data_IF_792677630852
#
_entry.id   IF_792677630852
#
_cell.length_a   1.000
_cell.length_b   1.000
_cell.length_c   1.000
_cell.angle_alpha   90.00
_cell.angle_beta   90.00
_cell.angle_gamma   90.00
#
_symmetry.space_group_name_H-M   'P 1'
#
loop_
_entity.id
_entity.type
_entity.pdbx_description
1 polymer ?
#
# COMPACT_ATOMS: atom_id res chain seq x y z
N UNK A 1 -12.94 28.48 8.89
CA UNK A 1 -13.18 27.07 8.44
C UNK A 1 -12.36 26.16 9.06
N UNK A 2 -12.36 25.21 9.42
CA UNK A 2 -11.27 24.21 9.46
C UNK A 2 -10.71 23.18 8.29
N UNK A 3 -9.47 23.34 8.78
CA UNK A 3 -8.91 22.62 7.87
C UNK A 3 -8.45 21.03 7.73
N UNK A 4 -8.09 20.09 6.91
CA UNK A 4 -7.81 18.88 6.88
C UNK A 4 -6.99 18.49 7.06
N UNK A 5 -6.72 17.42 7.93
CA UNK A 5 -5.40 16.99 8.66
C UNK A 5 -4.72 16.39 7.40
N UNK A 6 -3.41 16.82 7.26
CA UNK A 6 -2.37 16.74 6.16
C UNK A 6 -2.74 14.75 5.31
N UNK A 7 -2.68 13.75 6.39
CA UNK A 7 -2.92 12.28 5.79
C UNK A 7 -4.59 12.45 5.15
N UNK A 8 -5.23 13.28 6.05
CA UNK A 8 -6.83 12.96 5.12
C UNK A 8 -6.29 14.04 3.60
N UNK A 9 -5.92 15.03 3.06
CA UNK A 9 -5.23 15.37 2.17
C UNK A 9 -5.04 14.68 1.04
N UNK A 10 -4.33 13.92 1.62
CA UNK A 10 -2.94 12.59 0.74
C UNK A 10 -3.69 11.63 0.21
N UNK A 11 -4.66 11.18 1.64
CA UNK A 11 -5.88 9.95 1.32
C UNK A 11 -6.63 10.20 0.05
N UNK A 12 -7.13 11.34 -0.16
CA UNK A 12 -8.54 11.62 -0.81
C UNK A 12 -7.88 12.11 -2.19
N UNK A 13 -6.42 12.77 -2.35
CA UNK A 13 -5.49 12.85 -3.77
C UNK A 13 -5.08 11.54 -4.34
N UNK A 14 -4.93 10.13 -3.52
CA UNK A 14 -4.41 9.14 -3.78
C UNK A 14 -5.88 8.26 -4.21
N UNK A 15 -7.05 8.69 -3.70
CA UNK A 15 -8.25 7.89 -3.87
C UNK A 15 -8.45 8.30 -5.01
N UNK A 16 -8.78 9.62 -5.25
CA UNK A 16 -9.22 10.58 -6.62
C UNK A 16 -8.52 9.83 -8.11
N UNK A 17 -7.39 9.92 -7.95
CA UNK A 17 -6.23 8.83 -8.89
C UNK A 17 -6.87 7.98 -9.51
N UNK A 18 -6.76 6.91 -8.34
CA UNK A 18 -6.90 5.58 -8.49
C UNK A 18 -8.67 5.51 -8.95
N UNK A 19 -9.32 6.18 -8.56
CA UNK A 19 -10.72 5.91 -8.85
C UNK A 19 -11.25 7.08 -10.59
N UNK A 20 -10.56 7.53 -10.82
CA UNK A 20 -10.52 7.96 -11.99
C UNK A 20 -9.68 7.36 -13.09
N UNK A 21 -8.86 6.49 -12.78
CA UNK A 21 -8.57 5.04 -13.55
C UNK A 21 -9.29 3.35 -13.85
N UNK A 22 -10.84 3.92 -12.77
CA UNK A 22 -11.75 3.23 -13.01
C UNK A 22 -11.79 2.05 -11.55
N UNK A 23 -11.19 2.56 -10.43
CA UNK A 23 -10.88 1.56 -9.79
C UNK A 23 -12.26 1.77 -8.53
N UNK A 24 -12.50 0.47 -7.96
CA UNK A 24 -13.82 0.90 -7.05
C UNK A 24 -12.94 0.82 -5.51
N UNK A 25 -13.49 1.63 -4.59
CA UNK A 25 -13.33 1.52 -3.58
C UNK A 25 -13.69 0.92 -2.48
N UNK A 26 -13.09 -0.16 -1.90
CA UNK A 26 -13.91 -1.35 -0.98
C UNK A 26 -13.25 -0.93 0.18
N UNK A 27 -14.48 -1.63 1.52
CA UNK A 27 -13.78 -1.50 2.77
C UNK A 27 -14.05 -2.70 3.18
N UNK A 28 -13.67 -3.22 4.28
CA UNK A 28 -13.19 -4.42 5.11
C UNK A 28 -12.64 -3.78 6.28
N UNK A 29 -12.51 -5.57 7.55
CA UNK A 29 -12.52 -5.05 8.94
C UNK A 29 -11.49 -4.62 9.42
N UNK A 30 -11.60 -3.94 10.24
CA UNK A 30 -10.06 -3.92 10.93
C UNK A 30 -10.23 -5.20 11.91
N UNK A 31 -11.04 -5.77 12.43
CA UNK A 31 -10.39 -7.21 13.41
C UNK A 31 -10.52 -8.18 12.43
N UNK A 32 -9.62 -9.06 11.95
CA UNK A 32 -9.47 -10.09 10.85
C UNK A 32 -9.40 -11.74 11.39
N UNK A 33 -9.71 -12.43 10.42
CA UNK A 33 -9.14 -13.82 10.76
C UNK A 33 -7.71 -14.01 10.33
N UNK A 34 -7.14 -14.50 10.52
CA UNK A 34 -5.87 -15.07 10.30
C UNK A 34 -5.70 -15.59 8.43
N UNK A 35 -6.91 -16.18 8.21
CA UNK A 35 -7.23 -16.48 6.97
C UNK A 35 -7.20 -15.66 5.99
N UNK A 36 -7.79 -14.47 6.53
CA UNK A 36 -7.91 -13.48 5.46
C UNK A 36 -6.52 -12.41 5.40
N UNK A 37 -6.03 -12.44 6.73
CA UNK A 37 -4.65 -11.83 7.04
C UNK A 37 -3.24 -12.45 6.14
N UNK A 38 -3.51 -13.73 6.28
CA UNK A 38 -2.35 -14.47 6.15
C UNK A 38 -2.67 -16.19 4.95
N UNK A 39 -3.37 -16.63 5.39
CA UNK A 39 -3.37 -17.95 4.75
C UNK A 39 -3.82 -17.83 3.53
N UNK A 40 -4.98 -17.14 3.02
CA UNK A 40 -5.58 -16.43 1.70
C UNK A 40 -4.58 -15.80 0.73
N UNK A 41 -3.56 -14.98 1.73
CA UNK A 41 -2.80 -14.38 0.71
C UNK A 41 -1.39 -15.37 0.67
N UNK A 42 -1.44 -16.53 0.54
CA UNK A 42 0.12 -17.25 0.09
C UNK A 42 1.05 -17.36 1.28
N UNK A 43 0.51 -17.07 2.54
CA UNK A 43 1.02 -17.32 4.02
C UNK A 43 0.47 -18.41 5.04
N UNK A 44 1.00 -19.74 4.33
CA UNK A 44 0.54 -20.58 5.36
C UNK A 44 0.99 -20.32 7.25
N UNK A 45 0.83 -20.98 7.89
CA UNK A 45 1.09 -20.79 9.05
C UNK A 45 2.78 -21.49 9.31
N UNK A 46 3.05 -22.35 8.50
CA UNK A 46 4.32 -22.42 9.09
C UNK A 46 5.46 -21.46 8.60
N UNK A 47 5.07 -20.08 7.69
CA UNK A 47 6.04 -19.33 6.48
C UNK A 47 6.17 -18.43 7.28
N UNK A 48 8.15 -18.07 7.06
CA UNK A 48 8.50 -17.61 7.67
C UNK A 48 8.40 -16.37 7.60
N UNK A 49 7.25 -15.38 6.82
CA UNK A 49 7.18 -13.97 6.74
C UNK A 49 5.96 -13.68 7.48
N UNK A 50 5.61 -14.35 8.23
CA UNK A 50 4.73 -14.10 9.26
C UNK A 50 5.80 -13.80 10.73
N UNK A 51 6.60 -14.42 10.87
CA UNK A 51 7.78 -14.02 11.98
C UNK A 51 8.23 -12.66 11.56
N UNK A 52 7.82 -12.03 10.00
CA UNK A 52 8.51 -11.08 9.99
C UNK A 52 7.47 -9.63 10.18
N UNK A 53 6.17 -9.92 10.21
CA UNK A 53 5.11 -9.08 10.87
C UNK A 53 4.75 -9.23 11.88
N UNK A 54 5.57 -8.83 13.09
CA UNK A 54 5.07 -8.40 14.77
C UNK A 54 3.15 -8.03 14.69
N UNK A 55 2.44 -8.98 14.32
CA UNK A 55 1.12 -8.44 14.91
C UNK A 55 0.49 -9.15 15.98
N UNK A 56 -1.09 -8.38 16.09
CA UNK A 56 -1.21 -8.03 17.50
C UNK A 56 -2.65 -9.01 17.12
N UNK A 57 -2.36 -10.35 18.09
CA UNK A 57 -3.50 -10.90 18.24
C UNK A 57 -5.03 -10.69 19.16
N UNK A 58 -6.16 -10.97 19.11
CA UNK A 58 -7.22 -10.36 20.06
C UNK A 58 -7.22 -11.68 20.52
N UNK A 59 -7.44 -13.23 19.92
CA UNK A 59 -7.36 -14.57 20.58
C UNK A 59 -6.75 -15.01 19.55
N UNK A 60 -6.74 -16.29 19.66
CA UNK A 60 -6.70 -17.36 18.51
C UNK A 60 -7.07 -17.19 17.26
N UNK A 61 -6.62 -17.55 16.28
CA UNK A 61 -7.20 -17.30 14.94
C UNK A 61 -7.80 -15.33 14.84
N UNK A 62 -7.96 -14.75 15.48
CA UNK A 62 -8.35 -13.46 15.75
C UNK A 62 -7.64 -12.60 15.44
N UNK A 63 -6.81 -11.39 14.76
CA UNK A 63 -5.80 -10.40 14.91
C UNK A 63 -6.59 -9.32 14.34
N UNK A 64 -5.81 -8.08 14.08
CA UNK A 64 -6.13 -6.50 13.73
C UNK A 64 -5.12 -6.38 13.03
N UNK A 65 -5.81 -6.46 11.35
CA UNK A 65 -5.36 -6.32 10.11
C UNK A 65 -3.90 -5.79 10.29
N UNK A 66 -3.03 -6.58 9.97
CA UNK A 66 -1.53 -5.83 9.40
C UNK A 66 -1.47 -5.18 7.98
N UNK A 67 -2.63 -5.13 7.65
CA UNK A 67 -2.56 -5.05 5.88
C UNK A 67 -3.96 -4.86 5.44
N UNK A 68 -3.82 -4.09 4.63
CA UNK A 68 -5.45 -4.09 3.89
C UNK A 68 -5.67 -5.18 2.72
N UNK A 69 -5.02 -6.08 2.53
CA UNK A 69 -4.80 -7.36 1.67
C UNK A 69 -5.85 -8.14 1.94
N UNK A 70 -6.70 -8.17 3.16
CA UNK A 70 -7.85 -8.99 3.36
C UNK A 70 -9.04 -8.27 2.13
N UNK A 71 -8.76 -7.31 2.07
CA UNK A 71 -10.27 -6.70 0.88
C UNK A 71 -9.80 -7.14 -0.52
N UNK A 72 -8.72 -7.51 -0.86
CA UNK A 72 -8.42 -7.82 -2.25
C UNK A 72 -9.19 -9.38 -2.08
N UNK A 73 -9.14 -10.22 -1.16
CA UNK A 73 -9.67 -11.74 -1.15
C UNK A 73 -10.93 -11.72 -0.91
N UNK A 74 -11.38 -10.75 0.28
CA UNK A 74 -12.95 -10.55 -0.18
C UNK A 74 -13.08 -10.07 -1.50
N UNK A 75 -12.91 -9.38 -2.20
CA UNK A 75 -13.12 -9.03 -3.33
C UNK A 75 -13.21 -9.85 -4.37
N UNK A 76 -11.88 -10.92 -4.46
CA UNK A 76 -12.34 -11.69 -5.46
C UNK A 76 -12.89 -13.24 -5.33
N UNK A 77 -13.38 -13.23 -4.05
CA UNK A 77 -14.22 -14.10 -3.53
C UNK A 77 -15.58 -13.53 -3.70
N UNK A 78 -15.76 -12.18 -3.98
CA UNK A 78 -17.17 -11.96 -3.96
C UNK A 78 -17.21 -11.05 -5.66
N UNK A 79 -16.79 -11.18 -6.50
CA UNK A 79 -16.78 -10.88 -7.47
C UNK A 79 -16.02 -11.11 -8.56
N UNK A 80 -16.95 -11.44 -9.64
CA UNK A 80 -16.14 -12.38 -10.94
C UNK A 80 -14.70 -10.91 -11.63
N UNK A 81 -13.81 -10.85 -12.24
CA UNK A 81 -13.06 -10.56 -12.99
C UNK A 81 -13.96 -9.91 -14.33
N UNK A 82 -13.74 -8.85 -14.57
CA UNK A 82 -12.48 -8.02 -14.84
C UNK A 82 -12.64 -7.22 -12.89
N UNK A 83 -12.24 -6.94 -12.56
CA UNK A 83 -11.55 -6.71 -10.93
C UNK A 83 -10.93 -4.91 -10.84
N UNK A 84 -11.08 -4.22 -10.75
CA UNK A 84 -10.15 -3.17 -10.41
C UNK A 84 -11.04 -2.33 -9.14
N UNK A 85 -10.11 -2.79 -7.76
CA UNK A 85 -10.35 -2.18 -6.78
C UNK A 85 -8.72 -1.92 -5.99
N UNK A 86 -9.73 -0.45 -5.19
CA UNK A 86 -8.30 0.05 -3.85
C UNK A 86 -9.04 -0.51 -2.51
N UNK A 87 -8.39 -0.81 -1.80
CA UNK A 87 -8.38 -1.03 0.13
C UNK A 87 -8.36 -0.23 0.97
N UNK A 88 -8.68 0.71 1.42
CA UNK A 88 -7.94 1.83 2.48
C UNK A 88 -8.96 1.79 3.90
N UNK A 89 -7.55 1.76 4.56
CA UNK A 89 -7.74 2.03 6.21
C UNK A 89 -6.86 1.84 7.09
N UNK A 90 -7.17 1.95 8.26
CA UNK A 90 -6.34 1.28 8.98
C UNK A 90 -5.34 0.16 9.38
N UNK A 91 -4.10 -0.06 9.72
CA UNK A 91 -3.21 -1.09 10.24
C UNK A 91 -2.65 -1.32 11.03
N UNK A 92 -2.05 -2.19 11.76
CA UNK A 92 -2.10 -2.44 13.12
C UNK A 92 -0.22 -3.29 12.85
N UNK A 93 0.72 -2.77 13.30
CA UNK A 93 1.95 -4.05 13.85
C UNK A 93 2.37 -3.25 15.23
N UNK A 94 2.76 -4.37 15.47
CA UNK A 94 3.66 -3.91 16.98
C UNK A 94 4.87 -3.73 17.09
N UNK A 95 5.61 -2.78 16.48
CA UNK A 95 6.17 -2.21 15.90
C UNK A 95 6.26 -0.77 16.63
N UNK A 96 7.61 -0.94 17.28
CA UNK A 96 8.18 0.49 18.41
C UNK A 96 8.09 1.56 17.52
N UNK A 97 6.88 3.05 18.52
CA UNK A 97 7.23 4.02 18.14
C UNK A 97 8.46 4.96 18.00
N UNK A 98 8.91 5.26 16.56
CA UNK A 98 9.78 6.41 16.24
C UNK A 98 9.15 7.41 15.47
N UNK A 99 10.57 8.38 14.82
CA UNK A 99 10.34 9.23 13.89
C UNK A 99 9.07 8.36 12.03
N UNK A 100 9.87 7.21 12.04
CA UNK A 100 9.22 6.81 11.14
C UNK A 100 8.28 5.36 10.81
N UNK A 101 7.90 4.97 12.52
CA UNK A 101 7.52 3.60 12.52
C UNK A 101 6.20 4.43 13.46
N UNK A 102 4.72 3.52 13.26
CA UNK A 102 3.92 3.34 14.23
C UNK A 102 3.29 2.45 14.86
N UNK A 103 2.99 1.72 15.69
CA UNK A 103 2.07 0.51 15.92
C UNK A 103 0.75 0.77 15.17
N UNK A 104 0.08 1.72 14.42
CA UNK A 104 -1.27 1.92 13.74
C UNK A 104 -0.62 3.17 13.06
N UNK A 105 -1.12 2.32 11.77
CA UNK A 105 -0.51 3.38 10.75
C UNK A 105 -2.17 3.27 9.30
N UNK A 106 -1.44 4.20 8.14
CA UNK A 106 -2.84 3.72 7.08
C UNK A 106 -2.06 3.62 5.66
N UNK A 107 -2.97 2.37 5.28
CA UNK A 107 -2.50 2.17 3.81
C UNK A 107 -3.12 2.19 2.59
N UNK A 108 -3.31 2.06 1.65
CA UNK A 108 -3.69 1.69 0.44
C UNK A 108 -3.50 0.91 -0.50
N UNK A 109 -4.10 -0.05 -0.73
CA UNK A 109 -4.02 -0.91 -1.70
C UNK A 109 -4.65 -1.17 -3.07
N UNK A 110 -4.15 -1.72 -3.62
CA UNK A 110 -4.82 -1.97 -4.74
C UNK A 110 -4.50 -3.40 -5.56
N UNK A 111 -5.43 -3.52 -6.26
CA UNK A 111 -5.92 -4.74 -6.99
C UNK A 111 -6.95 -4.65 -8.42
N UNK A 112 -5.55 -5.24 -9.43
CA UNK A 112 -6.53 -5.61 -10.66
C UNK A 112 -6.12 -6.93 -11.10
N UNK A 113 -7.75 -7.22 -11.46
CA UNK A 113 -7.39 -9.53 -12.00
C UNK A 113 -8.61 -8.85 -13.19
N UNK A 114 -7.84 -9.51 -14.44
CA UNK A 114 -8.16 -9.75 -15.24
C UNK A 114 -7.70 -10.79 -16.29
N UNK A 115 -8.00 -10.81 -17.52
CA UNK A 115 -7.19 -11.59 -18.51
C UNK A 115 -6.19 -11.05 -19.20
N UNK A 116 -4.81 -11.35 -19.13
CA UNK A 116 -3.90 -11.22 -19.72
C UNK A 116 -2.95 -9.37 -19.10
N UNK A 117 -3.48 -9.35 -18.05
CA UNK A 117 -2.90 -8.69 -17.12
C UNK A 117 -1.09 -8.52 -16.75
N UNK A 118 -0.43 -7.87 -17.40
CA UNK A 118 1.17 -7.74 -17.69
C UNK A 118 1.59 -6.75 -16.36
N UNK A 119 3.22 -7.26 -16.09
CA UNK A 119 3.96 -6.53 -15.25
C UNK A 119 4.53 -5.16 -16.26
N UNK A 120 3.79 -5.00 -17.27
CA UNK A 120 3.70 -3.69 -18.35
C UNK A 120 2.53 -2.67 -18.12
N UNK A 121 1.39 -3.33 -17.74
CA UNK A 121 0.36 -2.51 -17.29
C UNK A 121 0.30 -1.95 -15.69
N UNK A 122 1.42 -2.96 -14.66
CA UNK A 122 1.35 -2.69 -13.24
C UNK A 122 2.47 -1.02 -13.10
N UNK A 123 3.38 -1.92 -14.14
CA UNK A 123 4.72 -0.47 -14.37
C UNK A 123 3.86 0.80 -14.77
N UNK A 124 2.97 0.66 -15.82
CA UNK A 124 2.19 2.00 -16.43
C UNK A 124 1.47 2.53 -15.54
N UNK A 125 0.68 2.03 -14.72
CA UNK A 125 -0.24 2.93 -13.67
C UNK A 125 0.76 3.27 -12.21
N UNK A 126 1.33 2.71 -11.86
CA UNK A 126 2.57 3.03 -11.08
C UNK A 126 3.35 4.53 -11.31
N UNK A 127 3.62 4.49 -12.53
CA UNK A 127 4.38 5.26 -13.10
C UNK A 127 3.65 7.25 -13.39
N UNK A 128 2.38 6.78 -13.90
CA UNK A 128 1.41 7.56 -13.60
C UNK A 128 0.83 8.25 -12.37
N UNK A 129 0.87 7.60 -11.72
CA UNK A 129 0.57 7.60 -10.15
C UNK A 129 2.15 8.52 -9.87
N UNK A 130 3.02 7.94 -9.73
CA UNK A 130 4.20 8.85 -9.63
C UNK A 130 4.61 10.26 -9.77
N UNK A 131 3.98 10.35 -11.13
CA UNK A 131 3.97 11.76 -11.91
C UNK A 131 2.80 12.48 -11.47
N UNK A 132 1.42 12.09 -11.20
CA UNK A 132 0.53 12.82 -10.76
C UNK A 132 0.51 12.75 -8.91
N UNK A 133 1.38 12.40 -8.14
CA UNK A 133 1.43 12.81 -7.41
C UNK A 133 2.51 13.20 -6.88
N UNK A 134 3.78 13.42 -7.23
CA UNK A 134 4.95 14.49 -6.88
C UNK A 134 5.22 15.42 -8.26
N UNK A 135 4.29 15.22 -9.38
CA UNK A 135 4.80 16.25 -10.30
C UNK A 135 5.55 14.95 -11.78
N UNK A 136 5.66 15.76 -12.70
CA UNK A 136 5.63 15.42 -14.08
C UNK A 136 6.87 15.06 -14.56
N UNK A 137 7.99 15.38 -13.57
CA UNK A 137 9.06 15.27 -14.05
C UNK A 137 9.83 14.10 -13.05
N UNK A 138 9.03 12.98 -12.32
CA UNK A 138 9.08 11.95 -11.49
C UNK A 138 9.61 10.94 -12.39
N UNK A 139 10.59 10.42 -11.91
CA UNK A 139 11.54 9.07 -12.75
C UNK A 139 10.70 7.67 -11.72
N UNK A 140 10.24 6.47 -11.78
CA UNK A 140 10.72 5.72 -11.27
C UNK A 140 11.28 4.62 -11.09
N UNK A 141 12.04 3.80 -10.60
CA UNK A 141 12.39 3.02 -10.32
C UNK A 141 11.91 1.35 -9.56
N UNK A 142 11.91 0.00 -10.48
CA UNK A 142 11.37 -0.96 -10.10
C UNK A 142 12.88 -1.77 -9.48
N UNK A 143 12.53 -1.94 -8.46
CA UNK A 143 13.68 -2.98 -7.58
C UNK A 143 13.40 -3.96 -7.73
N UNK A 144 13.64 -5.46 -7.81
CA UNK A 144 13.33 -6.86 -6.97
C UNK A 144 13.12 -6.68 -5.95
N UNK A 145 12.13 -7.75 -5.35
CA UNK A 145 11.63 -7.56 -3.80
C UNK A 145 11.15 -9.17 -4.02
N UNK A 146 10.88 -9.55 -2.41
CA UNK A 146 9.95 -10.76 -2.50
C UNK A 146 8.81 -10.26 -1.30
N UNK A 147 7.33 -10.44 -1.70
CA UNK A 147 6.20 -10.72 -0.96
C UNK A 147 5.63 -11.94 -1.19
N UNK A 148 4.77 -12.60 -0.27
CA UNK A 148 4.48 -14.36 -0.58
C UNK A 148 3.04 -14.02 -1.51
N UNK A 149 2.49 -13.06 -1.50
CA UNK A 149 1.39 -12.54 -2.63
C UNK A 149 1.29 -12.28 -3.91
N UNK A 150 2.70 -12.32 -3.82
CA UNK A 150 3.11 -11.73 -5.70
C UNK A 150 4.88 -12.24 -5.79
N UNK A 151 4.56 -12.27 -7.37
CA UNK A 151 5.31 -12.91 -7.98
C UNK A 151 5.71 -12.86 -9.57
N UNK A 152 6.09 -12.25 -10.37
CA UNK A 152 7.28 -11.45 -9.54
C UNK A 152 6.88 -10.15 -8.70
N UNK A 153 7.59 -9.86 -7.48
CA UNK A 153 7.34 -8.53 -6.94
C UNK A 153 8.55 -7.54 -6.77
N UNK A 154 8.14 -6.03 -6.36
CA UNK A 154 8.77 -5.25 -6.69
C UNK A 154 8.68 -4.08 -5.21
N UNK A 155 9.82 -3.66 -5.01
CA UNK A 155 9.55 -2.56 -4.75
C UNK A 155 9.73 -0.87 -5.40
N UNK A 156 9.10 0.03 -5.43
CA UNK A 156 9.15 1.06 -6.27
C UNK A 156 9.61 2.52 -5.38
N UNK A 157 10.74 3.25 -6.33
CA UNK A 157 11.05 4.05 -5.79
C UNK A 157 11.18 5.53 -6.88
N UNK A 158 10.76 6.32 -6.37
CA UNK A 158 10.50 8.01 -6.80
C UNK A 158 11.62 8.42 -6.70
N UNK A 159 11.66 8.80 -7.67
CA UNK A 159 13.05 10.26 -7.50
C UNK A 159 12.73 11.35 -6.98
N UNK A 160 13.58 11.57 -5.83
CA UNK A 160 13.43 12.24 -4.59
C UNK A 160 12.96 13.94 -4.84
N UNK A 161 11.75 14.01 -4.81
CA UNK A 161 10.97 15.42 -5.08
C UNK A 161 11.72 16.29 -4.93
N UNK A 162 12.65 16.63 -3.60
CA UNK A 162 12.99 17.85 -3.19
C UNK A 162 14.16 17.97 -4.16
N UNK A 163 15.40 17.02 -4.26
CA UNK A 163 16.77 17.14 -5.00
C UNK A 163 16.61 16.51 -6.37
N UNK A 164 15.49 16.35 -6.87
CA UNK A 164 15.46 15.96 -8.36
C UNK A 164 16.27 15.06 -8.51
N UNK A 165 16.73 13.62 -7.52
CA UNK A 165 17.54 12.90 -8.36
C UNK A 165 19.14 13.18 -7.69
N UNK A 166 19.31 14.50 -7.51
CA UNK A 166 20.25 14.87 -6.96
C UNK A 166 21.21 14.16 -5.62
N UNK A 167 20.73 13.60 -4.96
CA UNK A 167 20.75 13.50 -3.56
C UNK A 167 20.76 14.43 -2.63
N UNK A 168 19.78 13.82 -1.46
CA UNK A 168 19.84 15.50 0.02
C UNK A 168 19.41 14.33 1.11
N UNK A 169 19.49 15.39 2.05
CA UNK A 169 19.13 14.44 3.51
C UNK A 169 18.48 13.84 3.97
N UNK A 170 16.89 14.22 3.01
CA UNK A 170 15.54 13.60 3.00
C UNK A 170 16.09 12.11 2.10
N UNK A 171 16.62 12.23 0.98
CA UNK A 171 16.54 10.23 0.33
C UNK A 171 17.73 10.06 0.78
N UNK A 172 18.66 10.54 1.71
CA UNK A 172 20.14 10.14 2.63
C UNK A 172 21.04 9.79 1.37
N UNK A 173 21.51 11.03 0.24
CA UNK A 173 22.40 11.08 -0.57
C UNK A 173 21.86 9.91 -1.92
N UNK A 174 20.95 9.50 -2.16
CA UNK A 174 20.68 8.43 -3.14
C UNK A 174 19.93 8.75 -3.58
N UNK A 175 19.35 10.07 -4.09
CA UNK A 175 18.46 10.15 -4.91
C UNK A 175 17.11 9.98 -5.21
N UNK A 176 17.29 8.81 -4.59
CA UNK A 176 15.42 7.64 -4.53
C UNK A 176 14.69 7.67 -3.17
N UNK A 177 13.94 7.46 -3.43
CA UNK A 177 13.09 7.52 -1.92
C UNK A 177 11.80 6.09 -2.41
N UNK A 178 12.08 5.31 -1.60
CA UNK A 178 10.99 4.12 -1.76
C UNK A 178 9.63 4.90 -1.06
N UNK A 179 8.65 4.03 -2.34
CA UNK A 179 7.10 4.71 -1.95
C UNK A 179 6.24 3.77 -2.22
N UNK A 180 6.22 2.49 -2.60
CA UNK A 180 5.59 1.16 -2.57
C UNK A 180 5.95 0.14 -2.97
N UNK A 181 5.44 -1.35 -2.21
CA UNK A 181 5.55 -2.39 -2.76
C UNK A 181 4.49 -2.58 -3.56
N UNK A 182 5.00 -3.68 -4.71
CA UNK A 182 3.97 -3.81 -5.71
C UNK A 182 4.52 -5.30 -6.30
N UNK A 183 3.72 -6.45 -7.15
CA UNK A 183 3.98 -7.50 -7.87
C UNK A 183 2.80 -7.91 -8.70
N UNK A 184 3.26 -9.07 -9.47
CA UNK A 184 1.70 -9.83 -9.95
C UNK A 184 1.20 -10.66 -8.91
N UNK A 185 0.26 -10.97 -8.94
CA UNK A 185 -0.90 -11.61 -8.13
C UNK A 185 -0.06 -13.40 -8.27
N UNK A 186 0.14 -13.60 -6.94
CA UNK A 186 1.00 -15.01 -6.98
C UNK A 186 -0.19 -16.01 -7.37
N UNK A 187 -0.10 -17.68 -8.27
CA UNK A 187 -0.89 -17.97 -8.65
C UNK A 187 -2.13 -18.65 -7.27
N UNK A 188 -1.24 -18.92 -6.45
CA UNK A 188 -1.62 -19.93 -5.04
C UNK A 188 -2.52 -18.84 -4.45
N UNK A 189 -2.90 -17.10 -5.03
CA UNK A 189 -3.96 -16.33 -4.32
C UNK A 189 -4.91 -16.29 -4.95
N UNK A 190 -5.44 -16.53 -6.45
CA UNK A 190 -6.12 -16.65 -7.10
C UNK A 190 -6.76 -18.08 -6.70
N UNK A 191 -5.90 -18.77 -6.75
CA UNK A 191 -6.52 -20.36 -6.50
C UNK A 191 -7.31 -20.25 -5.45
N UNK A 192 -6.54 -19.91 -4.37
CA UNK A 192 -7.47 -20.02 -3.04
C UNK A 192 -8.93 -18.58 -3.11
N UNK A 193 -8.77 -18.03 -4.04
CA UNK A 193 -10.17 -17.09 -4.95
C UNK A 193 -10.99 -17.93 -5.56
N UNK A 194 -10.68 -19.21 -5.21
CA UNK A 194 -11.78 -19.79 -6.74
C UNK A 194 -11.40 -19.17 -8.46
N UNK A 195 -10.26 -18.24 -8.58
CA UNK A 195 -9.58 -17.86 -9.93
C UNK A 195 -9.05 -18.95 -10.47
N UNK A 196 -9.31 -18.91 -11.97
CA UNK A 196 -8.60 -19.91 -12.58
C UNK A 196 -7.09 -18.97 -13.38
N UNK A 197 -5.86 -19.11 -12.75
CA UNK A 197 -4.87 -18.56 -12.59
C UNK A 197 -3.93 -18.75 -13.88
N UNK A 198 -4.89 -19.82 -15.04
CA UNK A 198 -4.36 -20.02 -16.75
C UNK A 198 -5.28 -19.18 -17.48
N UNK A 199 -6.37 -18.84 -16.79
CA UNK A 199 -7.00 -17.76 -17.58
C UNK A 199 -7.47 -16.06 -17.19
N UNK A 200 -6.69 -16.32 -15.57
CA UNK A 200 -7.04 -14.76 -15.14
C UNK A 200 -5.09 -14.61 -14.55
N UNK A 201 -5.17 -13.02 -14.96
CA UNK A 201 -3.65 -13.11 -14.35
C UNK A 201 -4.40 -11.31 -13.52
N UNK A 202 -3.34 -10.79 -12.82
CA UNK A 202 -3.47 -9.53 -11.88
C UNK A 202 -2.22 -9.40 -11.25
N UNK A 203 -2.13 -8.12 -11.03
CA UNK A 203 -1.70 -7.40 -10.25
C UNK A 203 -2.06 -6.67 -8.53
N UNK A 204 -0.85 -6.48 -7.97
CA UNK A 204 -1.36 -5.74 -6.63
C UNK A 204 -0.44 -4.75 -6.62
N UNK A 205 -0.67 -3.91 -5.46
CA UNK A 205 0.32 -2.72 -5.43
C UNK A 205 -0.47 -2.28 -3.94
N UNK A 206 0.79 -1.47 -2.47
CA UNK A 206 0.48 -1.21 -1.68
C UNK A 206 1.12 0.02 -0.94
N UNK A 207 0.78 1.01 -0.92
CA UNK A 207 0.92 2.65 -0.10
C UNK A 207 1.23 3.08 1.00
N UNK A 208 2.01 2.75 1.73
CA UNK A 208 1.83 3.52 3.45
C UNK A 208 1.57 5.20 3.02
N UNK A 209 0.00 5.42 3.41
CA UNK A 209 -0.27 6.36 3.61
C UNK A 209 0.92 7.61 4.30
N UNK A 210 0.71 7.39 6.01
CA UNK A 210 1.47 8.03 6.17
C UNK A 210 2.92 8.79 5.64
N UNK A 211 3.32 7.17 5.43
CA UNK A 211 4.98 7.62 4.69
C UNK A 211 4.78 8.39 3.76
N UNK A 212 3.95 8.10 2.64
CA UNK A 212 4.01 9.69 1.25
C UNK A 212 3.78 10.76 2.17
N UNK A 213 2.51 10.92 3.13
CA UNK A 213 1.95 12.28 3.91
C UNK A 213 3.58 12.83 4.11
N UNK A 214 4.52 12.23 5.08
CA UNK A 214 4.93 12.99 5.42
C UNK A 214 6.15 12.89 4.22
N UNK A 215 6.20 12.53 3.28
CA UNK A 215 6.63 12.70 1.93
C UNK A 215 6.34 14.13 1.61
N UNK A 216 5.45 13.95 1.29
CA UNK A 216 4.38 15.39 0.58
C UNK A 216 4.72 16.60 1.19
N UNK A 217 4.46 16.58 2.45
CA UNK A 217 4.57 17.47 3.22
C UNK A 217 5.74 17.97 4.02
N UNK A 218 7.03 17.01 3.49
CA UNK A 218 8.25 17.40 4.16
C UNK A 218 8.19 17.39 5.71
N UNK A 219 7.30 16.39 6.43
CA UNK A 219 7.21 16.36 7.56
C UNK A 219 8.04 15.53 8.32
N UNK A 220 8.83 15.45 9.40
CA UNK A 220 10.39 15.22 9.59
C UNK A 220 10.12 14.06 10.52
N UNK A 221 8.91 14.24 11.32
CA UNK A 221 8.38 12.91 12.33
C UNK A 221 7.05 12.74 11.84
N UNK A 222 6.92 11.15 11.70
CA UNK A 222 5.44 10.87 11.49
C UNK A 222 4.70 10.81 12.85
N UNK A 223 5.51 11.16 13.96
CA UNK A 223 4.38 11.01 15.28
C UNK A 223 3.69 12.53 15.44
N UNK A 224 4.19 13.68 14.78
CA UNK A 224 3.43 14.65 14.72
C UNK A 224 1.92 14.50 13.44
N UNK A 225 1.47 13.68 12.99
CA UNK A 225 0.25 13.16 12.24
C UNK A 225 -0.60 12.86 13.18
N UNK A 226 -0.01 11.90 14.20
CA UNK A 226 -0.66 11.60 15.66
C UNK A 226 -1.20 12.15 16.89
N UNK A 227 0.02 13.16 16.99
CA UNK A 227 -0.36 14.31 18.10
C UNK A 227 -1.52 15.02 18.33
N UNK A 228 -2.30 15.39 16.84
CA UNK A 228 -3.32 16.29 16.94
C UNK A 228 -3.07 17.30 17.53
N UNK A 229 -1.67 17.82 17.71
CA UNK A 229 -1.22 19.69 17.69
C UNK A 229 -1.97 20.77 16.81
N UNK A 230 -2.44 21.65 17.29
CA UNK A 230 -3.48 22.60 16.36
C UNK A 230 -2.32 23.43 16.06
N UNK A 231 -0.96 23.48 16.21
CA UNK A 231 0.07 24.43 15.89
C UNK A 231 0.61 23.89 14.54
N UNK A 232 0.64 22.13 14.61
CA UNK A 232 1.09 21.57 13.27
C UNK A 232 0.06 21.52 12.11
N UNK A 233 -1.26 21.15 12.63
CA UNK A 233 -2.63 21.10 11.03
C UNK A 233 -2.62 22.51 10.76
N UNK A 234 -2.30 23.04 11.71
CA UNK A 234 -2.62 24.69 11.06
C UNK A 234 -1.39 24.99 9.43
N UNK A 235 -0.69 24.49 9.68
CA UNK A 235 0.42 24.40 8.33
C UNK A 235 0.10 24.34 7.02
N UNK A 236 -1.15 23.18 7.16
CA UNK A 236 -1.69 22.22 6.10
C UNK A 236 -2.99 23.30 5.55
N UNK A 237 -2.97 24.29 4.73
CA UNK A 237 -3.95 24.54 4.09
C UNK A 237 -3.94 24.82 2.86
#
# INVERSE_FOLDING_TARGET
MGNLHPLSQVRRKVEDFFISMGFIETDGPEIETDYYNFEALNTPADHPARDMQDTFYISDGILLRSQTSAGQIRTMESTAPPIKMISVGRVYRSDDIDATHSPVFHQIEGLVVDKNITMCDLKGILEAFAKYFFGNSTKTRFRPSYFPFTEPSVEVDASCPYCHGKGCRVCKGTGWIEILGAGMVNRNVLENCNLDPDVYTGFAFGIGLDRITTIYFGINDMRLEFENDIRFLKQFN
#
